data_IF_241838542944
#
_entry.id   IF_241838542944
#
_cell.length_a   1.000
_cell.length_b   1.000
_cell.length_c   1.000
_cell.angle_alpha   90.00
_cell.angle_beta   90.00
_cell.angle_gamma   90.00
#
_symmetry.space_group_name_H-M   'P 1'
#
loop_
_entity.id
_entity.type
_entity.pdbx_description
1 polymer ?
#
# COMPACT_ATOMS: atom_id res chain seq x y z
N UNK A 1 -19.39 23.89 8.97
CA UNK A 1 -18.58 22.97 10.10
C UNK A 1 -19.49 21.66 9.60
N UNK A 2 -18.91 21.05 9.52
CA UNK A 2 -19.55 19.68 9.58
C UNK A 2 -18.84 18.40 10.89
N UNK A 3 -19.90 18.25 11.91
CA UNK A 3 -19.21 17.41 12.45
C UNK A 3 -19.38 15.97 11.92
N UNK A 4 -17.87 15.73 11.97
CA UNK A 4 -17.54 14.35 11.58
C UNK A 4 -17.89 13.35 13.09
N UNK A 5 -19.17 12.78 12.65
CA UNK A 5 -20.27 12.46 13.90
C UNK A 5 -18.78 10.78 13.52
N UNK A 6 -18.24 10.47 14.86
CA UNK A 6 -17.46 9.04 14.86
C UNK A 6 -18.31 8.27 14.57
N UNK A 7 -18.23 6.91 13.39
CA UNK A 7 -19.07 5.91 13.24
C UNK A 7 -19.01 5.16 14.23
N UNK A 8 -20.47 5.11 14.56
CA UNK A 8 -21.01 3.72 15.80
C UNK A 8 -20.25 2.47 15.70
N UNK A 9 -19.86 2.12 16.59
CA UNK A 9 -19.53 0.63 16.83
C UNK A 9 -20.72 -0.17 15.93
N UNK A 10 -22.09 -0.16 16.52
CA UNK A 10 -22.52 -0.71 15.19
C UNK A 10 -22.61 -0.68 13.86
N UNK A 11 -22.32 0.53 13.36
CA UNK A 11 -22.13 1.13 12.13
C UNK A 11 -21.08 0.19 11.12
N UNK A 12 -19.81 0.48 12.62
CA UNK A 12 -18.76 -0.40 11.89
C UNK A 12 -19.10 -2.24 11.73
N UNK A 13 -19.45 -2.28 12.54
CA UNK A 13 -20.28 -4.13 12.48
C UNK A 13 -20.73 -4.26 11.49
N UNK A 14 -22.23 -3.33 10.88
CA UNK A 14 -23.27 -3.45 9.98
C UNK A 14 -21.84 -3.72 8.68
N UNK A 15 -21.12 -2.18 8.60
CA UNK A 15 -20.18 -2.85 6.99
C UNK A 15 -19.30 -3.69 7.21
N UNK A 16 -18.69 -4.15 8.01
CA UNK A 16 -17.88 -5.32 7.71
C UNK A 16 -18.71 -6.36 7.74
N UNK A 17 -19.76 -6.68 7.82
CA UNK A 17 -20.94 -7.92 7.87
C UNK A 17 -21.11 -7.79 6.30
N UNK A 18 -21.35 -6.49 5.76
CA UNK A 18 -22.31 -6.59 4.29
C UNK A 18 -20.91 -6.54 3.19
N UNK A 19 -19.72 -5.81 3.43
CA UNK A 19 -18.77 -6.01 2.85
C UNK A 19 -18.38 -7.74 2.82
N UNK A 20 -17.94 -8.48 3.71
CA UNK A 20 -17.55 -9.90 3.86
C UNK A 20 -18.62 -10.36 2.77
N UNK A 21 -20.22 -10.63 3.01
CA UNK A 21 -20.84 -11.03 2.06
C UNK A 21 -20.53 -10.63 0.85
N UNK A 22 -20.92 -9.38 0.70
CA UNK A 22 -19.84 -9.01 -0.96
C UNK A 22 -18.66 -9.57 -1.53
N UNK A 23 -18.05 -9.97 -0.66
CA UNK A 23 -16.68 -10.59 -0.95
C UNK A 23 -17.01 -12.16 -1.10
N UNK A 24 -18.05 -12.55 -1.21
CA UNK A 24 -18.22 -14.33 -1.22
C UNK A 24 -18.02 -14.65 0.15
N UNK A 25 -18.00 -14.46 1.04
CA UNK A 25 -17.59 -14.98 2.52
C UNK A 25 -18.91 -15.36 3.10
N UNK A 26 -18.72 -16.40 3.28
CA UNK A 26 -19.99 -17.33 4.32
C UNK A 26 -20.72 -16.60 5.51
N UNK A 27 -21.81 -16.91 5.94
CA UNK A 27 -21.79 -16.06 7.63
C UNK A 27 -21.77 -16.88 8.60
N UNK A 28 -21.09 -17.95 8.64
CA UNK A 28 -20.16 -19.03 9.32
C UNK A 28 -18.72 -18.30 9.61
N UNK A 29 -18.17 -18.13 8.28
CA UNK A 29 -16.61 -17.35 8.34
C UNK A 29 -17.01 -16.22 8.55
N UNK A 30 -17.99 -15.46 8.34
CA UNK A 30 -18.00 -13.99 9.04
C UNK A 30 -18.29 -14.20 10.08
N UNK A 31 -19.47 -14.62 11.31
CA UNK A 31 -18.97 -15.03 12.77
C UNK A 31 -17.53 -15.44 13.18
N UNK A 32 -17.23 -16.78 12.73
CA UNK A 32 -15.92 -17.22 13.27
C UNK A 32 -14.57 -15.89 13.36
N UNK A 33 -14.74 -15.26 12.33
CA UNK A 33 -13.58 -14.27 11.81
C UNK A 33 -13.69 -12.49 12.60
N UNK A 34 -14.88 -12.04 12.05
CA UNK A 34 -14.61 -11.11 13.56
C UNK A 34 -15.14 -11.25 15.01
N UNK A 35 -15.81 -12.83 15.41
CA UNK A 35 -16.36 -12.62 16.94
C UNK A 35 -17.64 -12.35 17.02
N UNK A 36 -18.47 -12.06 16.27
CA UNK A 36 -20.40 -11.01 16.16
C UNK A 36 -20.61 -12.59 16.54
N UNK A 37 -21.44 -11.93 17.62
CA UNK A 37 -22.93 -12.59 17.61
C UNK A 37 -23.33 -13.21 16.39
N UNK A 38 -24.09 -14.30 17.08
CA UNK A 38 -24.76 -14.92 15.76
C UNK A 38 -25.83 -14.15 15.21
N UNK A 39 -26.59 -14.10 16.29
CA UNK A 39 -28.42 -13.01 16.13
C UNK A 39 -28.04 -11.94 15.18
N UNK A 40 -26.73 -11.40 15.91
CA UNK A 40 -26.36 -10.25 15.02
C UNK A 40 -26.13 -10.44 13.68
N UNK A 41 -25.26 -11.02 13.56
CA UNK A 41 -25.02 -11.40 11.79
C UNK A 41 -25.78 -11.81 10.84
N UNK A 42 -27.23 -12.65 11.55
CA UNK A 42 -27.88 -13.28 10.61
C UNK A 42 -29.35 -12.42 10.43
N UNK A 43 -29.48 -11.45 11.71
CA UNK A 43 -30.22 -10.29 11.71
C UNK A 43 -29.99 -8.88 10.35
N UNK A 44 -28.77 -8.94 10.06
CA UNK A 44 -28.49 -7.93 9.23
C UNK A 44 -28.25 -8.55 8.11
N UNK A 45 -27.85 -9.98 8.08
CA UNK A 45 -27.97 -10.57 6.60
C UNK A 45 -29.21 -10.40 5.98
N UNK A 46 -30.54 -10.97 7.03
CA UNK A 46 -31.45 -10.65 6.33
C UNK A 46 -32.00 -9.56 6.15
N UNK A 47 -32.15 -8.33 6.90
CA UNK A 47 -31.97 -7.07 7.02
C UNK A 47 -31.55 -6.64 5.41
N UNK A 48 -30.37 -7.38 4.88
CA UNK A 48 -29.21 -6.49 3.48
C UNK A 48 -30.19 -7.33 2.58
N UNK A 49 -30.41 -8.51 2.77
CA UNK A 49 -31.54 -9.63 1.42
C UNK A 49 -32.49 -9.07 1.20
N UNK A 50 -33.24 -8.62 1.99
CA UNK A 50 -34.91 -7.61 1.97
C UNK A 50 -34.74 -6.70 1.58
N UNK A 51 -33.57 -5.70 1.87
CA UNK A 51 -33.34 -4.42 1.18
C UNK A 51 -32.78 -4.45 -0.36
N UNK A 52 -32.00 -5.66 -1.32
CA UNK A 52 -31.63 -6.22 -2.21
C UNK A 52 -32.71 -6.34 -3.39
N UNK A 53 -33.87 -7.10 -2.42
CA UNK A 53 -34.83 -7.15 -3.14
C UNK A 53 -36.20 -6.18 -3.61
N UNK A 54 -36.03 -5.36 -2.48
CA UNK A 54 -36.56 -3.75 -2.50
C UNK A 54 -36.57 -2.69 -3.54
N UNK A 55 -34.56 -2.91 -3.64
CA UNK A 55 -34.36 -2.03 -4.62
C UNK A 55 -34.09 -2.78 -6.42
N UNK A 56 -34.66 -3.65 -6.41
CA UNK A 56 -34.30 -4.17 -7.76
C UNK A 56 -35.91 -3.77 -8.99
N UNK A 57 -36.75 -2.77 -8.23
CA UNK A 57 -38.23 -2.14 -8.72
C UNK A 57 -37.95 -0.81 -9.15
N UNK A 58 -36.88 -0.44 -8.38
CA UNK A 58 -36.41 1.06 -8.71
C UNK A 58 -35.38 1.68 -9.79
N UNK A 59 -35.73 1.26 -11.01
CA UNK A 59 -34.86 1.57 -12.01
C UNK A 59 -34.48 3.39 -11.77
N UNK A 60 -33.13 3.84 -11.46
CA UNK A 60 -32.60 4.97 -11.59
C UNK A 60 -31.26 4.53 -11.93
N UNK A 61 -30.65 5.41 -12.66
CA UNK A 61 -29.46 5.03 -13.42
C UNK A 61 -28.23 5.03 -12.57
N UNK A 62 -26.88 3.73 -13.13
CA UNK A 62 -26.29 3.59 -12.31
C UNK A 62 -25.25 5.35 -12.63
N UNK A 63 -25.13 5.65 -11.03
CA UNK A 63 -24.26 6.65 -10.70
C UNK A 63 -22.88 5.81 -10.98
N UNK A 64 -22.25 6.02 -12.18
CA UNK A 64 -20.68 5.63 -12.55
C UNK A 64 -20.24 6.63 -11.44
N UNK A 65 -19.95 6.79 -9.83
CA UNK A 65 -18.58 7.31 -9.68
C UNK A 65 -17.80 6.26 -10.39
N UNK A 66 -16.91 6.85 -10.83
CA UNK A 66 -15.88 6.47 -11.82
C UNK A 66 -14.96 5.96 -10.40
N UNK A 67 -15.52 4.63 -9.87
CA UNK A 67 -13.95 3.95 -8.82
C UNK A 67 -13.38 3.62 -10.31
N UNK A 68 -12.16 4.56 -10.18
CA UNK A 68 -10.93 3.87 -10.34
C UNK A 68 -10.91 2.58 -9.32
N UNK A 69 -10.95 1.16 -10.12
CA UNK A 69 -10.94 0.39 -9.53
C UNK A 69 -9.15 0.52 -9.30
N UNK A 70 -9.23 0.53 -8.57
CA UNK A 70 -7.18 0.02 -7.79
C UNK A 70 -7.20 -1.61 -8.19
N UNK A 71 -7.14 -1.85 -9.34
CA UNK A 71 -7.20 -3.26 -9.85
C UNK A 71 -6.03 -3.31 -8.90
N UNK A 72 -5.74 -3.69 -7.80
CA UNK A 72 -4.46 -4.16 -6.83
C UNK A 72 -2.96 -5.32 -8.59
N UNK A 73 -3.07 -4.26 -8.76
CA UNK A 73 -1.88 -5.21 -9.69
C UNK A 73 -1.27 -5.45 -9.05
N UNK A 74 -0.67 -6.71 -8.84
CA UNK A 74 0.60 -7.27 -8.44
C UNK A 74 1.47 -6.60 -9.05
N UNK A 75 2.26 -5.86 -7.85
CA UNK A 75 3.64 -5.01 -8.86
C UNK A 75 4.11 -5.91 -9.57
N UNK A 76 4.21 -5.68 -11.02
CA UNK A 76 4.74 -6.01 -11.53
C UNK A 76 6.61 -6.05 -11.53
N UNK A 77 7.19 -7.20 -10.96
CA UNK A 77 8.43 -7.32 -10.23
C UNK A 77 9.12 -6.99 -11.16
N UNK A 78 9.91 -6.27 -11.27
CA UNK A 78 10.83 -5.84 -12.03
C UNK A 78 12.12 -6.33 -12.08
N UNK A 79 12.37 -7.25 -13.68
CA UNK A 79 13.49 -8.03 -13.58
C UNK A 79 14.51 -7.31 -13.93
N UNK A 80 15.86 -7.66 -12.98
CA UNK A 80 17.35 -6.93 -13.39
C UNK A 80 18.17 -7.97 -13.21
N UNK A 81 19.27 -7.27 -13.94
CA UNK A 81 20.88 -8.36 -13.80
C UNK A 81 21.26 -8.55 -12.82
N UNK A 82 21.68 -10.35 -12.78
CA UNK A 82 22.38 -10.07 -11.32
C UNK A 82 23.70 -9.07 -11.83
N UNK A 83 24.46 -9.01 -10.24
CA UNK A 83 25.69 -7.59 -9.93
C UNK A 83 25.32 -6.86 -10.82
N UNK A 84 24.28 -6.35 -10.65
CA UNK A 84 23.71 -5.11 -11.61
C UNK A 84 23.44 -3.83 -9.85
N UNK A 85 24.45 -3.48 -9.46
CA UNK A 85 24.26 -2.18 -8.57
C UNK A 85 23.72 -0.72 -8.73
N UNK A 86 23.99 -0.58 -10.30
CA UNK A 86 23.90 0.75 -11.10
C UNK A 86 22.49 0.67 -11.16
N UNK A 87 21.91 -0.63 -11.64
CA UNK A 87 20.42 -0.81 -11.71
C UNK A 87 19.56 -0.82 -10.99
N UNK A 88 19.52 -0.25 -8.95
CA UNK A 88 19.06 0.00 -8.01
C UNK A 88 19.48 1.67 -7.22
N UNK A 89 18.43 2.28 -7.24
CA UNK A 89 18.07 3.82 -6.50
C UNK A 89 18.80 3.07 -5.21
N UNK A 90 18.11 2.15 -4.24
CA UNK A 90 19.05 2.36 -2.89
C UNK A 90 20.59 1.78 -3.20
N UNK A 91 21.25 0.97 -3.85
CA UNK A 91 22.86 0.71 -4.07
C UNK A 91 23.73 2.18 -4.51
N UNK A 92 22.73 2.62 -6.02
CA UNK A 92 23.56 4.20 -6.44
C UNK A 92 23.56 5.45 -6.07
N UNK A 93 22.45 5.58 -4.98
CA UNK A 93 21.96 6.56 -4.28
C UNK A 93 21.78 6.69 -2.70
N UNK A 94 20.76 5.80 -2.66
CA UNK A 94 20.06 5.77 -1.21
C UNK A 94 21.28 5.86 0.06
N UNK A 95 21.89 4.92 -0.07
CA UNK A 95 23.34 4.19 0.45
C UNK A 95 24.01 5.43 0.84
N UNK A 96 24.77 5.80 -0.33
CA UNK A 96 25.65 6.80 -0.10
C UNK A 96 24.90 7.59 0.39
N UNK A 97 23.74 8.43 0.48
CA UNK A 97 23.63 9.45 1.53
C UNK A 97 23.32 8.78 3.09
N UNK A 98 22.80 7.48 3.30
CA UNK A 98 22.82 7.30 4.58
C UNK A 98 24.29 7.10 5.01
N UNK A 99 25.09 6.61 4.24
CA UNK A 99 26.83 6.63 4.79
C UNK A 99 27.33 7.57 5.02
N UNK A 100 27.16 8.74 4.37
CA UNK A 100 27.58 9.95 4.65
C UNK A 100 27.03 10.22 5.65
N UNK A 101 25.75 10.18 6.63
CA UNK A 101 25.36 11.20 7.39
C UNK A 101 25.70 10.02 8.40
N UNK A 102 25.59 8.65 8.46
CA UNK A 102 25.79 7.93 9.39
C UNK A 102 27.33 7.72 9.80
N UNK A 103 28.12 8.25 8.91
CA UNK A 103 29.51 8.01 9.05
C UNK A 103 30.22 9.69 9.73
N UNK A 104 29.00 10.42 9.83
CA UNK A 104 30.03 11.79 10.37
C UNK A 104 30.44 11.74 11.94
N UNK A 105 29.81 11.01 12.26
CA UNK A 105 29.98 10.25 13.84
C UNK A 105 29.88 9.10 14.17
N UNK A 106 31.28 8.42 15.80
CA UNK A 106 31.21 7.38 15.72
C UNK A 106 30.29 6.39 16.67
N UNK A 107 29.34 5.87 16.08
CA UNK A 107 28.53 5.01 17.16
C UNK A 107 28.82 4.21 18.08
N UNK A 108 28.55 4.27 19.61
CA UNK A 108 29.07 3.46 20.91
C UNK A 108 28.45 2.12 20.56
N UNK A 109 26.99 1.78 19.87
CA UNK A 109 26.68 0.70 19.98
C UNK A 109 25.28 0.19 18.68
N UNK A 110 25.14 -1.17 18.41
CA UNK A 110 24.09 -0.56 16.95
C UNK A 110 22.61 -0.10 17.23
N UNK A 111 22.39 -0.28 18.80
CA UNK A 111 21.18 0.67 18.57
C UNK A 111 21.21 2.82 18.41
N UNK A 112 22.68 3.05 18.84
CA UNK A 112 23.25 4.19 18.11
C UNK A 112 22.72 4.25 16.66
N UNK A 113 23.69 3.15 15.96
CA UNK A 113 23.82 3.52 14.80
C UNK A 113 22.54 3.15 13.82
N UNK A 114 21.94 2.21 14.52
CA UNK A 114 20.49 2.16 14.00
C UNK A 114 19.22 3.32 13.89
N UNK A 115 19.62 3.98 14.87
CA UNK A 115 18.78 5.19 15.30
C UNK A 115 19.12 5.99 14.10
N UNK A 116 20.32 6.60 14.00
CA UNK A 116 21.18 7.71 12.83
C UNK A 116 20.63 7.31 11.70
N UNK A 117 20.44 5.70 11.25
CA UNK A 117 20.61 5.47 10.02
C UNK A 117 18.86 5.58 9.64
N UNK A 118 18.05 5.29 10.72
CA UNK A 118 16.69 5.58 10.28
C UNK A 118 15.98 6.97 10.44
N UNK A 119 17.00 7.74 11.20
CA UNK A 119 16.73 9.31 10.90
C UNK A 119 17.22 10.00 9.23
N UNK A 120 18.44 9.08 9.21
CA UNK A 120 18.79 9.33 7.74
C UNK A 120 17.79 9.22 6.46
N UNK A 121 17.23 8.03 7.07
CA UNK A 121 15.80 7.12 5.76
C UNK A 121 14.96 8.40 5.82
N UNK A 122 14.50 9.13 7.21
CA UNK A 122 13.19 9.98 7.44
C UNK A 122 13.26 11.19 6.97
N UNK A 123 15.15 11.89 7.64
CA UNK A 123 15.13 13.19 6.97
C UNK A 123 15.45 13.12 5.58
N UNK A 124 15.27 12.43 4.53
CA UNK A 124 15.56 12.48 2.71
C UNK A 124 14.70 13.00 2.04
N UNK A 125 15.13 14.11 1.34
CA UNK A 125 14.26 14.89 1.08
C UNK A 125 13.39 14.03 -0.23
N UNK A 126 12.06 14.12 -0.20
CA UNK A 126 11.64 13.13 -1.58
C UNK A 126 11.64 13.85 -2.83
N UNK A 127 11.83 14.78 -3.18
CA UNK A 127 12.33 15.68 -4.37
C UNK A 127 13.54 15.10 -4.51
N UNK A 128 14.38 14.45 -3.91
CA UNK A 128 15.55 14.11 -4.32
C UNK A 128 16.07 12.45 -4.72
N UNK A 129 15.05 12.09 -3.53
CA UNK A 129 14.71 10.78 -4.26
C UNK A 129 14.03 10.52 -5.15
N UNK A 130 13.21 10.88 -6.11
CA UNK A 130 12.46 11.30 -6.89
C UNK A 130 13.30 11.49 -8.44
N UNK A 131 14.36 12.20 -8.16
CA UNK A 131 15.45 12.85 -9.09
C UNK A 131 16.15 11.41 -9.29
N UNK A 132 16.63 11.09 -8.63
CA UNK A 132 17.37 9.44 -7.99
C UNK A 132 16.58 8.48 -9.03
N UNK A 133 15.31 8.21 -8.75
CA UNK A 133 14.75 7.44 -9.31
C UNK A 133 14.51 7.31 -11.10
N UNK A 134 14.47 9.32 -11.34
CA UNK A 134 14.49 9.31 -12.70
C UNK A 134 15.54 9.41 -13.70
N UNK A 135 16.83 8.83 -13.02
CA UNK A 135 18.22 8.76 -13.24
C UNK A 135 18.20 7.43 -14.07
N UNK A 136 17.34 6.13 -13.44
CA UNK A 136 17.53 4.89 -13.55
C UNK A 136 17.02 4.87 -15.40
N UNK A 137 16.32 5.22 -15.87
CA UNK A 137 16.09 5.06 -17.66
C UNK A 137 17.53 5.71 -18.15
N UNK A 138 18.15 6.80 -17.76
CA UNK A 138 19.53 7.68 -18.24
C UNK A 138 20.28 6.02 -17.94
N UNK A 139 20.71 5.81 -16.75
CA UNK A 139 21.62 4.50 -16.19
C UNK A 139 21.79 3.16 -17.61
N UNK A 140 19.84 3.21 -17.40
CA UNK A 140 19.88 1.46 -18.54
C UNK A 140 20.52 2.12 -20.14
N UNK A 141 19.98 3.20 -20.56
CA UNK A 141 21.03 3.70 -21.93
C UNK A 141 22.05 3.81 -21.73
N UNK A 142 22.66 4.21 -20.44
CA UNK A 142 24.28 4.09 -20.79
C UNK A 142 24.87 2.59 -20.51
N UNK A 143 24.01 2.06 -19.80
CA UNK A 143 24.26 0.17 -20.24
C UNK A 143 24.62 -0.16 -21.50
N UNK A 144 23.01 -0.05 -22.30
CA UNK A 144 22.98 -0.40 -23.39
C UNK A 144 24.27 0.16 -24.37
N UNK A 145 24.78 1.70 -24.25
CA UNK A 145 25.70 1.93 -24.76
C UNK A 145 27.15 1.41 -24.78
N UNK A 146 27.18 0.82 -23.49
CA UNK A 146 28.31 0.38 -22.74
C UNK A 146 28.28 -1.27 -23.34
N UNK A 147 27.35 -2.18 -23.80
CA UNK A 147 27.10 -3.06 -24.43
C UNK A 147 26.87 -4.26 -23.36
N UNK A 148 25.97 -3.83 -22.03
CA UNK A 148 26.03 -4.55 -20.85
C UNK A 148 27.60 -4.09 -19.69
N UNK A 149 28.65 -3.28 -20.07
CA UNK A 149 29.40 -2.74 -19.62
C UNK A 149 28.83 -2.17 -17.80
N UNK A 150 30.05 -1.66 -17.01
CA UNK A 150 29.73 -1.61 -15.72
C UNK A 150 29.84 0.36 -16.27
N UNK A 151 29.10 1.02 -16.03
CA UNK A 151 29.25 2.66 -15.70
C UNK A 151 29.06 3.02 -13.99
N UNK A 152 29.32 4.32 -14.09
CA UNK A 152 29.56 5.27 -12.70
C UNK A 152 28.23 5.96 -12.71
#
# INVERSE_FOLDING_TARGET
MAAMLKPSAEYNRRSAIIEGLRAGSSTTEIIRFFGYPRLTVYDIVAKYTASEQSNEDSSMPAREIHSKERTARNPAVVKRAPNSPDLNPLDYYVWSVVEKITNKSRHPNVTSLRTVIEAAFVGMDSATLQRACKRFRQKIEAIIQANGGYIE
#
